data_IF_670274999660
#
_entry.id   IF_670274999660
#
_cell.length_a   1.000
_cell.length_b   1.000
_cell.length_c   1.000
_cell.angle_alpha   90.00
_cell.angle_beta   90.00
_cell.angle_gamma   90.00
#
_symmetry.space_group_name_H-M   'P 1'
#
loop_
_entity.id
_entity.type
_entity.pdbx_description
1 polymer ?
#
# COMPACT_ATOMS: atom_id res chain seq x y z
N UNK A 1 3.19 24.32 28.62
CA UNK A 1 2.77 23.16 29.08
C UNK A 1 4.24 22.67 28.72
N UNK A 2 4.87 21.42 29.11
CA UNK A 2 5.95 20.98 29.45
C UNK A 2 6.01 19.73 28.34
N UNK A 3 6.90 20.60 26.88
CA UNK A 3 7.46 20.32 25.95
C UNK A 3 7.82 18.45 26.10
N UNK A 4 7.36 17.97 25.52
CA UNK A 4 7.35 15.86 25.46
C UNK A 4 8.79 15.94 24.81
N UNK A 5 9.58 15.62 26.11
CA UNK A 5 10.83 14.99 25.23
C UNK A 5 10.67 13.90 24.51
N UNK A 6 11.17 14.29 23.69
CA UNK A 6 11.23 13.30 22.05
C UNK A 6 12.45 12.31 22.39
N UNK A 7 12.99 12.67 22.52
CA UNK A 7 14.08 11.39 22.82
C UNK A 7 13.98 10.35 23.74
N UNK A 8 13.03 9.64 23.70
CA UNK A 8 12.47 8.34 23.98
C UNK A 8 12.35 7.82 23.20
N UNK A 9 11.20 8.43 22.01
CA UNK A 9 10.57 8.26 20.91
C UNK A 9 10.95 6.95 20.19
N UNK A 10 12.22 6.89 19.84
CA UNK A 10 12.97 6.24 18.80
C UNK A 10 13.29 4.68 18.77
N UNK A 11 13.30 4.70 20.44
CA UNK A 11 13.39 3.43 21.05
C UNK A 11 11.95 2.91 21.39
N UNK A 12 10.92 3.59 21.17
CA UNK A 12 9.86 3.16 21.69
C UNK A 12 9.20 2.75 20.54
N UNK A 13 9.89 3.13 19.30
CA UNK A 13 8.95 2.81 17.88
C UNK A 13 9.77 1.33 17.55
N UNK A 14 10.92 1.28 17.94
CA UNK A 14 11.73 0.27 17.13
C UNK A 14 11.11 -0.87 18.32
N UNK A 15 11.23 -0.64 19.45
CA UNK A 15 10.39 -1.59 20.54
C UNK A 15 9.55 -2.04 19.89
N UNK A 16 8.52 -1.52 19.06
CA UNK A 16 7.13 -1.34 19.16
C UNK A 16 6.91 -2.62 17.72
N UNK A 17 7.61 -1.97 16.99
CA UNK A 17 8.35 -2.69 15.42
C UNK A 17 8.86 -4.35 15.37
N UNK A 18 9.63 -4.44 16.82
CA UNK A 18 9.91 -5.86 16.74
C UNK A 18 9.10 -6.64 17.20
N UNK A 19 8.24 -6.25 18.45
CA UNK A 19 6.96 -6.48 19.41
C UNK A 19 5.95 -7.07 17.96
N UNK A 20 5.35 -5.85 17.05
CA UNK A 20 4.44 -6.30 16.60
C UNK A 20 4.74 -7.03 15.19
N UNK A 21 6.05 -6.79 14.42
CA UNK A 21 6.34 -8.08 13.51
C UNK A 21 6.52 -9.14 13.86
N UNK A 22 6.92 -9.53 15.80
CA UNK A 22 6.73 -11.01 15.65
C UNK A 22 5.73 -12.00 16.55
N UNK A 23 4.93 -10.99 16.97
CA UNK A 23 3.76 -11.07 17.29
C UNK A 23 2.23 -10.71 16.73
N UNK A 24 2.32 -10.14 15.67
CA UNK A 24 1.58 -9.41 15.43
C UNK A 24 0.61 -8.21 16.30
N UNK A 25 -0.33 -7.41 16.02
CA UNK A 25 -0.85 -6.36 16.05
C UNK A 25 -1.94 -7.08 17.51
N UNK A 26 -2.80 -8.01 17.65
CA UNK A 26 -3.63 -8.77 18.48
C UNK A 26 -2.57 -9.27 19.63
N UNK A 27 -1.63 -10.16 19.46
CA UNK A 27 -1.12 -10.55 20.67
C UNK A 27 0.31 -9.72 20.89
N UNK A 28 0.73 -8.81 20.53
CA UNK A 28 1.56 -7.41 21.26
C UNK A 28 1.31 -6.95 22.46
N UNK A 29 2.02 -6.93 23.43
CA UNK A 29 1.82 -6.34 24.47
C UNK A 29 2.84 -4.74 24.68
N UNK A 30 1.83 -3.91 25.12
CA UNK A 30 2.42 -2.68 25.24
C UNK A 30 3.33 -2.67 26.57
N UNK A 31 3.07 -3.62 27.43
CA UNK A 31 3.86 -3.49 28.12
C UNK A 31 5.64 -4.81 28.00
N UNK A 32 5.46 -5.31 27.38
CA UNK A 32 6.38 -5.60 26.68
C UNK A 32 7.58 -4.75 26.21
N UNK A 33 6.36 -3.92 25.30
CA UNK A 33 7.65 -2.95 24.21
C UNK A 33 7.82 -1.51 25.54
N UNK A 34 7.36 -1.45 26.68
CA UNK A 34 7.83 -0.65 27.44
C UNK A 34 8.83 -1.09 28.46
N UNK A 35 9.29 -2.09 28.58
CA UNK A 35 9.83 -3.16 29.50
C UNK A 35 11.04 -2.93 28.29
N UNK A 36 11.04 -3.66 26.91
CA UNK A 36 12.19 -3.23 25.97
C UNK A 36 12.96 -2.16 25.90
N UNK A 37 12.04 -0.89 25.76
CA UNK A 37 12.35 0.16 25.70
C UNK A 37 13.30 1.26 26.75
N UNK A 38 13.09 0.55 27.35
CA UNK A 38 13.43 1.20 29.12
C UNK A 38 12.83 2.20 29.50
N UNK A 39 10.93 2.36 29.51
CA UNK A 39 10.65 3.43 29.43
C UNK A 39 8.68 2.91 30.31
N UNK A 40 8.24 3.89 30.75
CA UNK A 40 7.37 3.48 32.33
C UNK A 40 5.90 3.77 30.76
N UNK A 41 4.96 2.65 31.15
CA UNK A 41 3.90 2.80 30.44
C UNK A 41 3.32 4.24 30.55
N UNK A 42 3.14 5.12 31.76
CA UNK A 42 3.06 6.49 31.71
C UNK A 42 3.62 7.35 30.47
N UNK A 43 5.06 7.28 30.49
CA UNK A 43 5.50 7.57 29.82
C UNK A 43 4.98 7.20 28.46
N UNK A 44 4.71 6.06 27.76
CA UNK A 44 4.23 5.97 26.37
C UNK A 44 2.79 6.55 26.19
N UNK A 45 1.69 6.13 26.71
CA UNK A 45 0.38 6.76 26.87
C UNK A 45 0.53 8.72 26.97
N UNK A 46 1.54 8.75 27.26
CA UNK A 46 1.49 10.67 27.08
C UNK A 46 2.23 10.94 25.17
N UNK A 47 2.03 10.01 24.68
CA UNK A 47 2.87 9.81 23.73
C UNK A 47 1.82 9.37 22.57
N UNK A 48 1.25 7.70 22.63
CA UNK A 48 0.59 7.44 22.34
C UNK A 48 -0.73 6.90 22.99
N UNK A 49 -1.94 6.97 22.60
CA UNK A 49 -3.27 6.99 22.87
C UNK A 49 -3.77 5.11 23.66
N UNK A 50 -3.16 4.60 22.65
CA UNK A 50 -2.82 3.13 23.02
C UNK A 50 -1.66 2.25 21.79
N UNK A 51 -2.54 1.02 21.96
CA UNK A 51 -1.70 -0.01 20.46
C UNK A 51 -1.82 0.54 19.47
N UNK A 52 -3.10 1.30 19.06
CA UNK A 52 -3.57 0.90 17.14
C UNK A 52 -2.94 2.84 17.24
N UNK A 53 -3.14 3.54 18.28
CA UNK A 53 -1.81 4.82 17.43
C UNK A 53 -0.51 4.69 17.94
N UNK A 54 -0.17 3.78 18.40
CA UNK A 54 1.66 3.51 18.34
C UNK A 54 1.79 2.57 17.20
N UNK A 55 0.94 1.41 16.79
CA UNK A 55 0.60 0.78 15.20
C UNK A 55 0.65 1.85 14.04
N UNK A 56 -0.06 2.66 13.87
CA UNK A 56 -0.62 3.88 12.87
C UNK A 56 1.06 4.71 13.18
N UNK A 57 1.69 5.17 14.02
CA UNK A 57 2.43 5.59 14.02
C UNK A 57 3.96 5.36 13.40
N UNK A 58 3.78 4.08 13.29
CA UNK A 58 5.07 3.14 12.32
C UNK A 58 5.00 2.66 11.07
N UNK A 59 3.49 2.80 10.72
CA UNK A 59 3.09 2.51 9.10
C UNK A 59 2.98 3.76 8.33
N UNK A 60 2.81 4.90 9.42
CA UNK A 60 2.44 6.29 8.65
C UNK A 60 2.76 6.21 7.50
N UNK A 61 4.29 6.48 7.48
CA UNK A 61 5.29 6.70 6.27
C UNK A 61 4.63 6.25 5.20
N UNK A 62 4.85 4.78 5.07
CA UNK A 62 4.12 3.97 3.98
C UNK A 62 2.57 4.34 3.78
N UNK A 63 1.85 4.47 4.53
CA UNK A 63 0.17 5.13 4.36
C UNK A 63 0.15 5.91 3.89
N UNK A 64 0.99 7.43 4.26
CA UNK A 64 0.62 8.66 3.61
C UNK A 64 1.55 9.09 2.05
N UNK A 65 2.08 7.61 1.76
CA UNK A 65 3.49 7.61 0.70
C UNK A 65 2.13 7.56 -0.32
N UNK A 66 1.53 5.98 0.09
CA UNK A 66 0.29 5.18 -0.93
C UNK A 66 -0.99 5.78 -0.53
N UNK A 67 -1.17 7.14 -0.06
CA UNK A 67 -2.38 8.14 -0.39
C UNK A 67 -1.65 9.35 -1.55
N UNK A 68 -0.42 9.52 -1.07
CA UNK A 68 0.26 10.33 -2.69
C UNK A 68 -0.12 9.89 -3.94
N UNK A 69 0.08 8.82 -3.82
CA UNK A 69 -0.05 7.96 -5.48
C UNK A 69 -1.51 7.99 -6.14
N UNK A 70 -2.21 8.28 -4.74
CA UNK A 70 -3.88 7.73 -5.39
C UNK A 70 -4.01 9.33 -5.22
N UNK A 71 -4.03 10.50 -4.80
CA UNK A 71 -4.37 11.62 -4.44
C UNK A 71 -3.80 12.29 -5.98
N UNK A 72 -2.19 11.90 -6.24
CA UNK A 72 -1.97 12.27 -7.39
C UNK A 72 -2.56 11.94 -9.00
N UNK A 73 -3.18 10.13 -9.33
CA UNK A 73 -3.69 9.78 -9.77
C UNK A 73 -5.32 10.19 -10.08
N UNK A 74 -5.86 10.71 -8.74
CA UNK A 74 -7.20 11.74 -8.80
C UNK A 74 -6.98 12.83 -8.66
N UNK A 75 -6.10 13.32 -8.99
CA UNK A 75 -5.75 15.07 -9.30
C UNK A 75 -5.57 15.29 -10.68
N UNK A 76 -5.58 14.22 -11.50
CA UNK A 76 -5.45 14.43 -13.19
C UNK A 76 -6.67 14.67 -13.59
N UNK A 77 -6.84 15.71 -14.66
CA UNK A 77 -7.68 15.89 -15.50
C UNK A 77 -8.08 14.89 -16.44
N UNK A 78 -8.57 13.73 -16.30
CA UNK A 78 -8.85 12.59 -16.93
C UNK A 78 -9.15 12.92 -18.55
N UNK A 79 -10.08 13.77 -18.82
CA UNK A 79 -10.99 14.66 -19.08
C UNK A 79 -10.04 15.47 -20.76
N UNK A 80 -9.10 16.10 -19.87
CA UNK A 80 -8.06 16.96 -20.58
C UNK A 80 -7.07 16.10 -21.55
N UNK A 81 -6.97 14.82 -21.03
CA UNK A 81 -6.05 13.85 -21.71
C UNK A 81 -5.95 13.62 -23.22
N UNK A 82 -4.73 13.74 -23.98
CA UNK A 82 -4.69 13.14 -25.20
C UNK A 82 -5.16 11.47 -25.20
N UNK A 83 -5.96 10.94 -26.01
CA UNK A 83 -6.35 9.61 -26.13
C UNK A 83 -5.03 8.82 -26.78
N UNK A 84 -3.49 9.20 -26.86
CA UNK A 84 -2.83 8.00 -26.40
C UNK A 84 -1.68 8.44 -25.16
N UNK A 85 -2.17 9.77 -24.67
CA UNK A 85 -1.75 9.70 -22.84
C UNK A 85 -2.67 8.99 -22.06
N UNK A 86 -4.54 8.76 -22.43
CA UNK A 86 -5.24 8.02 -22.04
C UNK A 86 -4.78 6.59 -21.84
N UNK A 87 -4.30 6.03 -23.11
CA UNK A 87 -4.08 5.16 -23.42
C UNK A 87 -2.68 4.00 -22.92
N UNK A 88 -1.63 5.30 -22.63
CA UNK A 88 -0.76 5.09 -22.17
C UNK A 88 -0.64 5.12 -20.34
N UNK A 89 -1.72 5.29 -20.07
CA UNK A 89 -1.75 4.98 -18.60
C UNK A 89 -2.09 3.63 -18.25
N UNK A 90 -2.52 2.85 -19.38
CA UNK A 90 -2.73 1.26 -18.84
C UNK A 90 -1.40 0.00 -19.37
N UNK A 91 -0.12 1.03 -20.08
CA UNK A 91 0.80 0.66 -20.02
C UNK A 91 1.71 0.03 -19.12
N UNK A 92 2.01 -1.66 -18.89
CA UNK A 92 3.28 -1.58 -17.91
C UNK A 92 4.45 -2.10 -17.81
N UNK A 93 4.47 -0.26 -17.94
CA UNK A 93 6.51 -0.14 -17.91
C UNK A 93 7.04 -0.76 -16.79
N UNK A 94 7.73 -1.58 -17.07
CA UNK A 94 8.51 -2.79 -16.18
C UNK A 94 9.95 -2.06 -15.39
N UNK A 95 10.23 -0.52 -16.00
CA UNK A 95 11.08 0.18 -14.82
C UNK A 95 9.59 0.70 -13.87
N UNK A 96 8.94 1.43 -14.36
CA UNK A 96 7.85 2.01 -13.32
C UNK A 96 7.69 1.35 -12.39
N UNK A 97 7.11 -0.12 -13.02
CA UNK A 97 6.50 -1.31 -11.72
C UNK A 97 7.91 -1.42 -10.81
N UNK A 98 9.15 -1.62 -11.61
CA UNK A 98 10.11 -1.72 -10.43
C UNK A 98 10.60 -1.05 -9.47
N UNK A 99 10.27 0.13 -9.72
CA UNK A 99 10.39 1.48 -8.92
C UNK A 99 9.87 1.72 -7.87
N UNK A 100 8.19 1.05 -8.11
CA UNK A 100 7.36 0.61 -7.21
C UNK A 100 7.53 -0.20 -6.34
N UNK A 101 8.28 -1.61 -6.66
CA UNK A 101 8.93 -2.58 -5.70
C UNK A 101 10.05 -2.12 -5.00
N UNK A 102 10.93 -1.24 -5.48
CA UNK A 102 11.84 -0.70 -4.54
C UNK A 102 11.48 0.04 -3.45
N UNK A 103 10.70 0.96 -3.99
CA UNK A 103 9.53 1.50 -2.95
C UNK A 103 9.18 0.92 -1.70
N UNK A 104 8.29 -0.14 -2.18
CA UNK A 104 7.89 -1.12 -0.83
C UNK A 104 8.36 -1.89 -0.22
N UNK A 105 9.83 -2.45 -0.98
CA UNK A 105 11.11 -3.03 -0.62
C UNK A 105 11.91 -1.84 0.61
N UNK A 106 12.40 -0.86 -0.11
CA UNK A 106 12.49 0.09 1.57
C UNK A 106 11.95 0.45 2.10
N UNK A 107 10.54 -0.16 2.49
CA UNK A 107 9.53 0.10 3.39
C UNK A 107 9.17 -1.15 4.06
N UNK A 108 10.11 -2.17 3.65
CA UNK A 108 9.95 -3.63 3.95
C UNK A 108 8.97 -3.94 5.43
N UNK A 109 9.31 -3.54 6.39
CA UNK A 109 8.91 -4.29 7.67
C UNK A 109 7.56 -3.22 8.06
N UNK A 110 7.50 -1.67 7.52
CA UNK A 110 5.70 -1.42 7.44
C UNK A 110 5.41 -1.47 6.55
N UNK A 111 5.40 -2.39 5.47
CA UNK A 111 4.57 -3.29 4.25
C UNK A 111 3.89 -4.66 4.74
N UNK A 112 5.15 -5.33 5.87
CA UNK A 112 4.72 -6.75 6.39
C UNK A 112 4.18 -5.84 7.23
N UNK A 113 3.99 -5.41 8.30
CA UNK A 113 3.07 -4.74 9.24
C UNK A 113 1.94 -4.63 8.98
N UNK A 114 1.25 -3.76 8.06
CA UNK A 114 0.45 -3.49 7.23
C UNK A 114 -0.19 -4.73 6.96
N UNK A 115 0.44 -6.20 6.13
CA UNK A 115 -0.17 -7.13 5.22
C UNK A 115 -0.59 -8.19 6.47
N UNK A 116 0.65 -8.23 7.14
CA UNK A 116 0.49 -9.41 8.10
C UNK A 116 0.49 -9.45 9.73
N UNK A 117 0.16 -8.37 10.04
CA UNK A 117 0.57 -8.00 11.44
C UNK A 117 -0.62 -6.93 12.18
N UNK A 118 -1.14 -6.53 10.60
CA UNK A 118 -2.67 -5.32 11.37
C UNK A 118 -3.69 -6.31 11.54
N UNK A 119 -3.94 -7.59 12.06
CA UNK A 119 -5.18 -8.24 12.59
C UNK A 119 -5.52 -7.67 14.04
N UNK A 120 -7.01 -7.08 13.85
CA UNK A 120 -7.17 -6.56 15.37
C UNK A 120 -6.96 -4.95 15.55
N UNK A 121 -6.30 -4.52 14.57
CA UNK A 121 -5.90 -3.09 14.63
C UNK A 121 -7.12 -1.94 13.40
N UNK A 122 -7.17 -0.89 13.25
CA UNK A 122 -7.73 -0.04 12.59
C UNK A 122 -7.42 -0.53 11.16
N UNK A 123 -6.05 -0.83 10.56
CA UNK A 123 -6.04 -1.35 9.63
C UNK A 123 -6.43 -2.63 8.95
N UNK A 124 -6.71 -3.78 9.75
CA UNK A 124 -6.97 -5.00 9.52
C UNK A 124 -7.61 -5.42 8.50
N UNK A 125 -8.28 -4.69 7.59
CA UNK A 125 -8.81 -4.58 6.34
C UNK A 125 -7.62 -4.11 5.03
N UNK A 126 -6.77 -3.85 5.67
CA UNK A 126 -5.76 -2.78 4.54
C UNK A 126 -5.86 -3.32 3.25
N UNK A 127 -5.42 -4.67 2.66
CA UNK A 127 -5.42 -4.50 1.24
C UNK A 127 -6.67 -4.15 0.12
N UNK A 128 -7.70 -5.06 1.30
CA UNK A 128 -8.81 -4.41 0.87
C UNK A 128 -9.31 -3.07 0.67
N UNK A 129 -9.11 -1.94 1.82
CA UNK A 129 -9.59 -1.17 2.00
C UNK A 129 -8.47 0.01 0.53
N UNK A 130 -7.35 -0.12 0.47
CA UNK A 130 -6.53 0.10 -0.54
C UNK A 130 -6.76 -0.05 -1.92
N UNK A 131 -7.60 -1.28 -2.28
CA UNK A 131 -7.92 -1.81 -3.94
C UNK A 131 -9.15 -1.04 -3.98
N UNK A 132 -10.30 -0.71 -2.68
CA UNK A 132 -10.95 -0.05 -3.00
C UNK A 132 -11.49 1.56 -3.52
N UNK A 133 -10.13 2.13 -2.91
CA UNK A 133 -9.56 3.66 -3.12
C UNK A 133 -9.02 3.80 -4.79
N UNK A 134 -8.24 2.72 -5.02
CA UNK A 134 -7.98 2.65 -6.36
C UNK A 134 -8.85 2.52 -7.38
N UNK A 135 -9.93 1.77 -7.26
CA UNK A 135 -11.15 1.29 -8.10
C UNK A 135 -11.57 2.31 -8.46
N UNK A 136 -12.19 2.83 -7.83
CA UNK A 136 -13.04 4.24 -8.12
C UNK A 136 -12.13 4.86 -9.22
N UNK A 137 -10.66 5.19 -8.79
CA UNK A 137 -10.14 6.18 -9.91
C UNK A 137 -9.59 5.37 -11.11
N UNK A 138 -9.34 4.25 -11.03
CA UNK A 138 -8.96 3.48 -12.32
C UNK A 138 -9.93 3.22 -13.21
N UNK A 139 -11.38 3.14 -12.78
CA UNK A 139 -12.82 2.63 -13.37
C UNK A 139 -12.87 4.02 -14.09
N UNK A 140 -12.88 5.24 -13.81
CA UNK A 140 -12.72 6.61 -14.19
C UNK A 140 -12.28 6.70 -15.37
N UNK A 141 -10.29 6.11 -15.49
CA UNK A 141 -9.62 6.40 -16.78
C UNK A 141 -10.30 5.25 -17.81
N UNK A 142 -10.92 3.84 -16.93
CA UNK A 142 -11.57 2.90 -18.48
C UNK A 142 -12.90 3.90 -18.74
N UNK A 143 -13.39 4.30 -17.68
CA UNK A 143 -14.74 4.65 -18.38
C UNK A 143 -14.42 6.44 -19.48
N UNK A 144 -13.95 6.80 -19.10
CA UNK A 144 -13.32 8.25 -20.15
C UNK A 144 -12.73 7.17 -21.68
N UNK A 145 -12.15 6.30 -21.31
CA UNK A 145 -11.30 5.57 -22.61
C UNK A 145 -12.40 4.95 -23.29
N UNK A 146 -13.50 4.42 -22.17
CA UNK A 146 -14.68 3.62 -23.36
C UNK A 146 -16.17 4.49 -23.75
N UNK A 147 -16.18 6.27 -23.10
CA UNK A 147 -16.89 6.70 -23.69
C UNK A 147 -15.85 7.55 -25.27
N UNK A 148 -14.82 7.70 -25.37
CA UNK A 148 -14.21 8.11 -26.58
C UNK A 148 -14.24 6.91 -27.50
N UNK A 149 -14.20 5.66 -27.15
CA UNK A 149 -15.02 4.79 -27.90
C UNK A 149 -12.95 4.01 -28.48
N UNK A 150 -12.40 4.27 -27.43
CA UNK A 150 -10.93 4.07 -27.33
C UNK A 150 -10.73 2.29 -27.05
N UNK A 151 -11.86 1.80 -26.95
CA UNK A 151 -11.92 0.55 -26.17
C UNK A 151 -12.68 -0.41 -26.59
N UNK A 152 -12.80 -1.74 -26.89
CA UNK A 152 -13.88 -2.26 -27.23
C UNK A 152 -14.53 -3.08 -26.08
N UNK A 153 -14.38 -2.91 -24.83
CA UNK A 153 -14.53 -4.39 -24.37
C UNK A 153 -15.53 -3.37 -22.95
N UNK A 154 -16.69 -4.01 -22.96
CA UNK A 154 -17.44 -3.07 -21.77
C UNK A 154 -17.37 -4.06 -20.39
N UNK A 155 -16.43 -3.13 -19.60
CA UNK A 155 -16.02 -3.72 -18.36
C UNK A 155 -17.03 -3.04 -17.20
N UNK A 156 -17.60 -3.95 -16.25
CA UNK A 156 -18.62 -3.55 -15.37
C UNK A 156 -17.40 -2.75 -14.43
N UNK A 157 -18.17 -2.16 -12.96
CA UNK A 157 -17.18 -1.59 -12.00
C UNK A 157 -16.92 -3.06 -11.03
N UNK A 158 -17.74 -3.90 -11.01
CA UNK A 158 -17.65 -5.28 -10.09
C UNK A 158 -16.41 -5.82 -11.02
N UNK A 159 -16.62 -5.84 -12.30
CA UNK A 159 -15.30 -6.55 -12.91
C UNK A 159 -13.95 -5.86 -12.89
N UNK A 160 -13.69 -4.96 -12.88
CA UNK A 160 -12.58 -3.73 -12.74
C UNK A 160 -12.02 -4.13 -11.30
N UNK A 161 -13.01 -3.96 -10.22
CA UNK A 161 -12.62 -4.38 -8.93
C UNK A 161 -11.83 -5.73 -8.86
N UNK A 162 -12.35 -6.86 -9.21
CA UNK A 162 -11.69 -8.14 -9.32
C UNK A 162 -10.49 -8.50 -10.12
N UNK A 163 -10.02 -7.68 -11.25
CA UNK A 163 -8.85 -7.17 -12.11
C UNK A 163 -7.94 -6.53 -10.98
N UNK A 164 -8.33 -5.35 -10.47
CA UNK A 164 -7.74 -4.85 -10.00
C UNK A 164 -7.10 -5.53 -8.35
N UNK A 165 -8.20 -6.06 -7.91
CA UNK A 165 -7.83 -6.91 -6.43
C UNK A 165 -6.61 -8.02 -6.70
N UNK A 166 -6.74 -8.68 -7.71
CA UNK A 166 -6.04 -10.06 -8.65
C UNK A 166 -4.39 -9.24 -8.86
N UNK A 167 -4.77 -7.97 -9.26
CA UNK A 167 -3.65 -7.25 -9.49
C UNK A 167 -2.23 -6.79 -8.67
N UNK A 168 -3.07 -6.32 -7.77
CA UNK A 168 -2.39 -5.88 -5.75
C UNK A 168 -2.00 -6.92 -5.31
N UNK A 169 -2.83 -8.49 -5.42
CA UNK A 169 -2.07 -9.36 -4.74
C UNK A 169 -1.21 -9.68 -5.35
N UNK A 170 -0.63 -9.78 -6.89
CA UNK A 170 0.76 -9.89 -7.19
C UNK A 170 1.63 -8.89 -7.03
N UNK A 171 1.17 -7.42 -6.41
CA UNK A 171 1.70 -6.99 -5.95
C UNK A 171 2.57 -6.69 -4.53
N UNK A 172 1.79 -7.62 -3.84
CA UNK A 172 2.11 -7.75 -2.31
C UNK A 172 2.16 -8.85 -1.88
N UNK A 173 2.12 -9.79 -2.55
CA UNK A 173 2.37 -11.17 -2.19
C UNK A 173 3.40 -11.78 -2.35
N UNK A 174 4.63 -10.68 -2.64
CA UNK A 174 5.95 -11.18 -2.82
C UNK A 174 6.58 -10.90 -1.18
N UNK A 175 6.17 -9.71 -0.35
CA UNK A 175 6.43 -9.48 0.69
C UNK A 175 5.61 -10.50 1.27
N UNK A 176 4.81 -10.89 1.44
CA UNK A 176 4.42 -11.79 2.20
C UNK A 176 5.26 -12.95 2.36
N UNK A 177 5.37 -13.38 0.99
CA UNK A 177 6.40 -14.24 0.83
C UNK A 177 7.57 -14.17 1.18
N UNK A 178 8.31 -12.73 2.00
CA UNK A 178 9.64 -12.60 2.42
C UNK A 178 10.71 -12.71 0.93
N UNK A 179 10.24 -12.34 -0.29
CA UNK A 179 11.15 -12.16 -1.49
C UNK A 179 12.26 -11.47 -1.49
N UNK A 180 13.76 -12.04 -2.12
CA UNK A 180 14.60 -11.36 -2.03
C UNK A 180 14.58 -10.14 -2.95
N UNK A 181 15.29 -8.93 -3.16
CA UNK A 181 15.25 -8.31 -4.20
C UNK A 181 15.08 -8.69 -5.77
N UNK A 182 16.19 -9.54 -5.85
CA UNK A 182 16.68 -10.50 -6.91
C UNK A 182 14.85 -11.46 -7.20
N UNK A 183 14.43 -12.58 -6.36
CA UNK A 183 13.17 -12.93 -6.68
C UNK A 183 11.98 -11.76 -6.86
N UNK A 184 11.84 -10.70 -6.46
CA UNK A 184 11.36 -9.37 -7.10
C UNK A 184 11.03 -8.75 -8.35
N UNK A 185 12.71 -8.49 -8.68
CA UNK A 185 12.97 -8.39 -10.13
C UNK A 185 12.66 -9.27 -11.26
N UNK A 186 12.63 -10.71 -10.52
CA UNK A 186 12.22 -11.44 -11.89
C UNK A 186 10.66 -11.61 -11.64
N UNK A 187 10.42 -11.61 -10.28
CA UNK A 187 8.54 -11.20 -10.17
C UNK A 187 7.83 -10.09 -10.77
N UNK A 188 8.68 -8.95 -10.75
CA UNK A 188 8.07 -7.71 -11.65
C UNK A 188 7.68 -8.21 -13.45
N UNK A 189 8.59 -8.84 -13.88
CA UNK A 189 8.84 -8.96 -15.58
C UNK A 189 8.35 -10.20 -15.35
N UNK A 190 7.54 -11.14 -14.49
CA UNK A 190 6.35 -12.02 -14.79
C UNK A 190 4.87 -11.07 -14.42
N UNK A 191 4.65 -10.00 -13.89
CA UNK A 191 3.18 -9.54 -13.09
C UNK A 191 3.48 -8.54 -15.03
N UNK A 192 4.42 -7.83 -15.31
CA UNK A 192 3.84 -7.07 -16.55
C UNK A 192 3.82 -7.76 -17.48
N UNK A 193 4.03 -9.11 -17.67
CA UNK A 193 4.17 -10.26 -19.51
C UNK A 193 2.68 -10.73 -18.72
N UNK A 194 2.13 -10.91 -18.02
CA UNK A 194 1.23 -11.60 -17.02
C UNK A 194 -0.44 -10.40 -16.77
N UNK A 195 -0.23 -9.21 -16.51
CA UNK A 195 -1.12 -8.23 -16.63
C UNK A 195 -0.97 -7.47 -17.96
N UNK A 196 -1.66 -7.89 -19.34
CA UNK A 196 -1.48 -6.70 -20.66
C UNK A 196 -3.45 -6.27 -20.45
N UNK A 197 -2.72 -5.23 -19.82
CA UNK A 197 -4.40 -4.13 -19.65
C UNK A 197 -4.79 -3.87 -21.02
N UNK A 198 -3.61 -3.17 -21.55
CA UNK A 198 -4.28 -2.66 -22.86
C UNK A 198 -5.13 -4.06 -24.00
N UNK A 199 -4.36 -4.96 -23.86
CA UNK A 199 -5.21 -6.30 -24.72
C UNK A 199 -6.41 -6.28 -23.48
N UNK A 200 -6.78 -6.88 -22.79
CA UNK A 200 -7.42 -7.08 -21.50
C UNK A 200 -8.92 -5.81 -21.72
N UNK A 201 -8.85 -4.73 -21.94
CA UNK A 201 -9.67 -3.83 -21.92
C UNK A 201 -10.21 -3.24 -23.38
N UNK A 202 -9.15 -3.57 -24.59
CA UNK A 202 -9.59 -4.25 -25.59
C UNK A 202 -9.28 -2.35 -26.28
N UNK A 203 -7.75 -1.94 -26.39
CA UNK A 203 -7.27 -0.86 -26.50
C UNK A 203 -7.17 -0.88 -28.32
N UNK A 204 -7.64 0.18 -29.36
CA UNK A 204 -7.35 -0.30 -30.65
C UNK A 204 -5.79 0.01 -31.20
#
# INVERSE_FOLDING_TARGET
>A
MATADLSINPRILQSAKEEFLKLGFQDASLKAICEKADVTTGALYKRYKGKDDLFSALVEGCLNDLKAAVEEKKSVNIKALSDEALINTWYMDENYMLWWFDYLFQRHDEVILLLNCSEGSTYSNFQHDWVEVLNESTYWYYKEAYERNLTKQEISPKEMHILITAFWSTIFEPFIHNFSWVEIELHCKLVCRLFDWQKAIGFY
#
